data_IF_405075323996
#
_entry.id   IF_405075323996
#
_cell.length_a   1.000
_cell.length_b   1.000
_cell.length_c   1.000
_cell.angle_alpha   90.00
_cell.angle_beta   90.00
_cell.angle_gamma   90.00
#
_symmetry.space_group_name_H-M   'P 1'
#
loop_
_entity.id
_entity.type
_entity.pdbx_description
1 polymer ?
#
# COMPACT_ATOMS: atom_id res chain seq x y z
N UNK A 1 -8.55 -6.41 -25.73
CA UNK A 1 -7.74 -5.26 -25.34
C UNK A 1 -6.40 -5.73 -24.98
N UNK A 2 -5.49 -4.96 -25.11
CA UNK A 2 -4.01 -4.65 -25.22
C UNK A 2 -3.43 -3.40 -24.03
N UNK A 3 -3.06 -4.27 -23.09
CA UNK A 3 -2.28 -3.34 -22.33
C UNK A 3 -0.96 -3.42 -22.29
N UNK A 4 -0.63 -1.65 -22.19
CA UNK A 4 0.91 -1.70 -22.20
C UNK A 4 1.26 -1.39 -20.78
N UNK A 5 2.21 -1.31 -20.23
CA UNK A 5 2.76 -1.24 -19.10
C UNK A 5 4.35 -0.95 -18.81
N UNK A 6 4.26 0.03 -17.72
CA UNK A 6 5.70 0.52 -17.40
C UNK A 6 6.21 -0.42 -16.04
N UNK A 7 7.48 -1.26 -16.91
CA UNK A 7 8.18 -1.45 -15.43
C UNK A 7 9.26 -1.09 -14.43
N UNK A 8 9.05 -1.11 -13.27
CA UNK A 8 10.01 -0.49 -12.35
C UNK A 8 10.95 -1.62 -12.12
N UNK A 9 12.21 -1.07 -11.94
CA UNK A 9 13.12 -2.08 -11.58
C UNK A 9 14.35 -1.60 -11.54
N UNK A 10 14.64 -1.25 -9.71
CA UNK A 10 14.44 -1.60 -8.76
C UNK A 10 13.55 -1.17 -7.98
N UNK A 11 12.74 -1.90 -7.55
CA UNK A 11 11.68 -0.70 -6.23
C UNK A 11 12.62 -1.41 -4.85
N UNK A 12 12.16 -0.64 -3.87
CA UNK A 12 13.11 -0.83 -2.87
C UNK A 12 12.08 -0.42 -1.62
N UNK A 13 12.30 -1.86 -0.59
CA UNK A 13 11.76 -1.46 0.68
C UNK A 13 11.74 -0.08 1.18
N UNK A 14 10.97 0.23 1.91
CA UNK A 14 11.07 2.03 2.71
C UNK A 14 10.74 1.65 3.89
N UNK A 15 9.62 0.82 4.17
CA UNK A 15 8.65 0.98 5.65
C UNK A 15 8.31 -0.50 5.78
N UNK A 16 8.39 -1.04 6.64
CA UNK A 16 7.13 -2.15 6.89
C UNK A 16 7.32 -2.25 8.57
N UNK A 17 5.86 -2.59 9.10
CA UNK A 17 6.15 -2.74 10.70
C UNK A 17 6.40 -3.95 11.26
N UNK A 18 6.59 -4.53 12.39
CA UNK A 18 7.14 -5.26 13.04
C UNK A 18 5.57 -6.54 12.58
N UNK A 19 6.39 -7.65 12.57
CA UNK A 19 5.54 -8.67 12.22
C UNK A 19 4.18 -9.12 13.56
N UNK A 20 4.51 -8.83 14.54
CA UNK A 20 3.10 -8.91 15.53
C UNK A 20 2.55 -7.63 15.16
N UNK A 21 2.57 -6.20 14.31
CA UNK A 21 1.56 -5.12 14.20
C UNK A 21 1.01 -5.77 13.25
N UNK A 22 1.65 -5.97 11.90
CA UNK A 22 1.19 -6.42 10.42
C UNK A 22 0.63 -7.80 9.89
N UNK A 23 1.29 -8.71 11.38
CA UNK A 23 0.31 -10.11 11.45
C UNK A 23 -0.78 -9.93 12.80
N UNK A 24 -1.20 -8.93 13.04
CA UNK A 24 -1.61 -8.94 14.59
C UNK A 24 -3.06 -9.89 14.73
N UNK A 25 -3.35 -10.76 15.32
CA UNK A 25 -4.46 -11.55 15.55
C UNK A 25 -4.04 -12.74 14.49
N UNK A 26 -2.98 -12.86 13.52
CA UNK A 26 -2.74 -14.51 12.93
C UNK A 26 -3.71 -14.97 12.29
N UNK A 27 -3.72 -16.39 11.90
CA UNK A 27 -4.58 -17.01 11.04
C UNK A 27 -6.24 -16.77 11.84
N UNK A 28 -6.11 -17.15 13.50
CA UNK A 28 -7.18 -16.92 13.79
C UNK A 28 -8.23 -15.41 13.22
N UNK A 29 -7.81 -14.48 13.12
CA UNK A 29 -8.80 -13.28 12.69
C UNK A 29 -8.22 -13.31 11.19
N UNK A 30 -7.89 -14.19 10.34
CA UNK A 30 -8.03 -14.26 8.94
C UNK A 30 -9.57 -14.17 8.44
N UNK A 31 -9.37 -13.29 7.45
CA UNK A 31 -10.74 -13.16 7.38
C UNK A 31 -12.08 -13.13 7.89
N UNK A 32 -11.97 -12.53 9.16
CA UNK A 32 -12.83 -11.82 9.94
C UNK A 32 -12.97 -10.64 10.41
N UNK A 33 -14.04 -10.44 10.45
CA UNK A 33 -14.43 -8.07 11.19
C UNK A 33 -15.06 -8.61 12.37
N UNK A 34 -14.45 -7.70 13.61
CA UNK A 34 -13.38 -6.53 13.23
C UNK A 34 -12.30 -6.88 13.32
N UNK A 35 -11.21 -6.39 12.53
CA UNK A 35 -9.84 -6.41 12.72
C UNK A 35 -8.47 -5.39 12.64
N UNK A 36 -7.40 -5.69 13.89
CA UNK A 36 -6.69 -5.02 14.13
C UNK A 36 -5.16 -4.86 13.60
N UNK A 37 -5.12 -5.84 12.19
CA UNK A 37 -4.04 -5.94 11.89
C UNK A 37 -3.41 -4.82 10.86
N UNK A 38 -2.56 -3.55 11.19
CA UNK A 38 -1.57 -2.88 10.22
C UNK A 38 -1.15 -3.47 9.31
N UNK A 39 -1.96 -4.06 8.34
CA UNK A 39 -1.15 -4.78 7.13
C UNK A 39 -0.75 -4.05 6.09
N UNK A 40 0.49 -3.34 6.49
CA UNK A 40 0.88 -2.42 5.05
C UNK A 40 1.90 -2.85 4.83
N UNK A 41 2.72 -2.35 4.10
CA UNK A 41 4.23 -1.80 3.81
C UNK A 41 4.60 -0.80 2.90
N UNK A 42 5.13 0.08 3.02
CA UNK A 42 5.64 0.79 1.91
C UNK A 42 7.21 0.75 1.13
N UNK A 43 6.96 0.61 -0.53
CA UNK A 43 8.00 0.56 -1.41
C UNK A 43 8.30 2.05 -2.29
N UNK A 44 9.43 1.84 -2.79
CA UNK A 44 9.65 3.08 -3.46
C UNK A 44 10.13 2.75 -5.04
N UNK A 45 9.71 2.70 -5.69
CA UNK A 45 10.33 2.20 -7.41
C UNK A 45 11.67 3.97 -7.62
N UNK A 46 12.17 3.00 -8.74
CA UNK A 46 13.46 3.40 -8.96
C UNK A 46 13.87 3.51 -10.45
N UNK A 47 14.44 4.38 -11.09
CA UNK A 47 14.53 4.21 -12.49
C UNK A 47 15.96 3.19 -12.23
N UNK A 48 16.66 2.87 -13.48
CA UNK A 48 17.70 2.22 -14.07
C UNK A 48 18.89 2.38 -13.37
N UNK A 49 19.37 3.59 -13.02
CA UNK A 49 20.09 5.15 -12.70
C UNK A 49 20.24 4.78 -11.21
N UNK A 50 19.35 4.33 -10.56
CA UNK A 50 19.13 4.11 -9.23
C UNK A 50 18.39 5.60 -8.38
N UNK A 51 18.28 6.40 -9.53
CA UNK A 51 17.33 7.67 -9.01
C UNK A 51 15.86 7.77 -8.76
N UNK A 52 15.19 7.71 -7.59
CA UNK A 52 13.79 7.32 -7.62
C UNK A 52 12.80 8.11 -8.41
N UNK A 53 12.21 6.76 -8.67
CA UNK A 53 11.05 7.49 -10.12
C UNK A 53 10.15 8.54 -9.55
N UNK A 54 10.29 9.52 -10.50
CA UNK A 54 9.18 10.45 -10.57
C UNK A 54 7.76 9.81 -10.58
N UNK A 55 6.69 10.47 -9.73
CA UNK A 55 5.41 9.97 -10.02
C UNK A 55 4.55 11.04 -9.54
N UNK A 56 4.29 12.07 -10.40
CA UNK A 56 3.54 13.08 -10.68
C UNK A 56 1.84 13.20 -10.35
N UNK A 57 1.27 11.87 -10.53
CA UNK A 57 0.00 11.21 -10.41
C UNK A 57 0.23 10.37 -9.08
N UNK A 58 -0.05 10.68 -7.96
CA UNK A 58 -0.15 10.07 -6.89
C UNK A 58 -1.19 10.58 -5.83
N UNK A 59 -1.98 9.22 -4.98
CA UNK A 59 -2.98 9.83 -3.74
C UNK A 59 -2.17 10.59 -3.28
N UNK A 60 -2.92 11.53 -2.77
CA UNK A 60 -2.57 12.01 -1.29
C UNK A 60 -3.02 11.55 -0.56
N UNK A 61 -2.79 12.11 0.53
CA UNK A 61 -2.95 11.73 2.18
C UNK A 61 -3.89 12.47 2.99
N UNK A 62 -5.06 11.87 3.35
CA UNK A 62 -6.17 12.76 4.02
C UNK A 62 -5.99 11.84 5.62
N UNK A 63 -5.36 13.15 6.85
CA UNK A 63 -5.39 12.48 8.09
C UNK A 63 -6.47 12.78 8.94
N UNK A 64 -7.47 12.89 8.29
CA UNK A 64 -8.48 12.55 9.48
C UNK A 64 -9.48 11.72 9.06
N UNK A 65 -9.03 10.93 7.94
CA UNK A 65 -9.95 9.45 7.70
C UNK A 65 -11.01 9.50 7.31
N UNK A 66 -11.94 8.43 7.09
CA UNK A 66 -13.31 7.99 6.40
C UNK A 66 -14.11 8.17 7.83
N UNK A 67 -15.33 8.49 7.38
CA UNK A 67 -16.32 8.25 8.22
C UNK A 67 -17.47 7.78 7.90
N UNK A 68 -18.55 7.17 8.87
CA UNK A 68 -19.84 6.24 7.98
C UNK A 68 -20.88 6.70 7.56
N UNK A 69 -21.16 6.19 6.11
CA UNK A 69 -21.63 6.71 5.20
C UNK A 69 -20.51 7.57 4.11
N UNK A 70 -19.44 7.71 4.50
CA UNK A 70 -18.49 8.36 3.34
C UNK A 70 -18.52 7.53 1.77
N UNK A 71 -18.01 7.94 1.05
CA UNK A 71 -18.38 7.57 -0.30
C UNK A 71 -16.53 6.98 -0.46
N UNK A 72 -16.84 5.51 -0.88
CA UNK A 72 -15.54 5.36 -0.75
C UNK A 72 -15.02 3.83 -2.48
N UNK A 73 -13.95 4.57 -2.67
CA UNK A 73 -13.82 4.08 -4.03
C UNK A 73 -12.51 3.11 -4.00
N UNK A 74 -12.52 2.08 -4.79
CA UNK A 74 -11.30 1.02 -4.96
C UNK A 74 -10.92 0.90 -6.28
N UNK A 75 -9.57 0.16 -6.79
CA UNK A 75 -9.04 0.39 -7.86
C UNK A 75 -7.81 -0.98 -7.16
N UNK A 76 -7.25 -1.57 -8.29
CA UNK A 76 -6.84 -2.56 -8.36
C UNK A 76 -6.89 -3.85 -9.32
#
# INVERSE_FOLDING_TARGET
QLYTYRRYAPVKLVFAPELQAGFYGGDPDNFTYPRWALDVSFVRAYTPDGTPAETPDHFGWDADGADEGDLVFITG
#
